data_IF_602867395510
#
_entry.id   IF_602867395510
#
_cell.length_a   1.000
_cell.length_b   1.000
_cell.length_c   1.000
_cell.angle_alpha   90.00
_cell.angle_beta   90.00
_cell.angle_gamma   90.00
#
_symmetry.space_group_name_H-M   'P 1'
#
loop_
_entity.id
_entity.type
_entity.pdbx_description
1 polymer ?
#
# COMPACT_ATOMS: atom_id res chain seq x y z
N UNK A 1 19.17 -11.57 12.73
CA UNK A 1 19.13 -12.45 11.47
C UNK A 1 20.65 -11.89 10.61
N UNK A 2 20.63 -12.75 10.18
CA UNK A 2 21.50 -13.28 9.30
C UNK A 2 22.07 -12.44 7.81
N UNK A 3 23.05 -11.99 6.99
CA UNK A 3 22.99 -11.06 5.76
C UNK A 3 22.10 -11.39 4.77
N UNK A 4 22.14 -13.01 4.50
CA UNK A 4 20.95 -13.73 3.80
C UNK A 4 19.75 -12.97 3.74
N UNK A 5 19.31 -13.28 5.07
CA UNK A 5 17.94 -12.53 5.45
C UNK A 5 17.60 -11.15 5.77
N UNK A 6 18.83 -10.10 5.33
CA UNK A 6 18.85 -8.98 5.41
C UNK A 6 18.90 -8.50 3.69
N UNK A 7 19.45 -8.96 3.24
CA UNK A 7 19.39 -8.59 1.63
C UNK A 7 18.02 -9.55 1.11
N UNK A 8 17.07 -10.44 1.39
CA UNK A 8 15.70 -10.77 1.31
C UNK A 8 14.65 -9.64 1.50
N UNK A 9 14.70 -9.31 3.07
CA UNK A 9 14.49 -8.11 3.14
C UNK A 9 14.54 -6.63 2.25
N UNK A 10 15.37 -6.54 2.24
CA UNK A 10 15.88 -5.48 1.61
C UNK A 10 15.02 -5.61 0.11
N UNK A 11 15.48 -6.39 -0.96
CA UNK A 11 14.38 -6.66 -1.73
C UNK A 11 13.11 -7.10 -1.75
N UNK A 12 12.68 -7.40 -0.65
CA UNK A 12 11.20 -7.29 -0.50
C UNK A 12 10.91 -5.59 0.11
N UNK A 13 11.34 -5.05 0.41
CA UNK A 13 10.97 -3.42 0.94
C UNK A 13 11.25 -2.81 -0.50
N UNK A 14 12.03 -2.98 -1.31
CA UNK A 14 12.56 -2.45 -2.54
C UNK A 14 10.96 -2.35 -3.53
N UNK A 15 10.83 -3.90 -3.71
CA UNK A 15 9.55 -3.89 -4.66
C UNK A 15 8.31 -3.75 -3.77
N UNK A 16 7.90 -3.57 -2.80
CA UNK A 16 6.99 -2.74 -1.81
C UNK A 16 7.00 -1.26 -2.31
N UNK A 17 8.22 -0.52 -1.94
CA UNK A 17 8.43 1.07 -2.43
C UNK A 17 8.26 1.30 -3.79
N UNK A 18 8.32 0.60 -4.91
CA UNK A 18 8.53 0.79 -6.46
C UNK A 18 6.96 0.78 -6.50
N UNK A 19 5.85 -0.50 -5.91
CA UNK A 19 4.81 -1.22 -6.41
C UNK A 19 3.84 0.49 -5.77
N UNK A 20 4.15 0.54 -4.46
CA UNK A 20 3.27 1.69 -3.19
C UNK A 20 3.72 3.17 -4.25
N UNK A 21 5.00 3.31 -4.93
CA UNK A 21 5.57 4.98 -5.91
C UNK A 21 3.93 4.55 -6.97
N UNK A 22 4.26 3.44 -7.92
CA UNK A 22 3.23 3.52 -8.82
C UNK A 22 1.81 3.86 -8.70
N UNK A 23 1.29 3.48 -7.15
CA UNK A 23 -0.49 3.14 -7.12
C UNK A 23 -0.19 4.82 -6.53
N UNK A 24 0.56 5.08 -5.77
CA UNK A 24 0.23 6.73 -5.57
C UNK A 24 0.12 7.81 -6.88
N UNK A 25 0.89 7.05 -7.27
CA UNK A 25 1.20 7.90 -9.01
C UNK A 25 -0.31 8.18 -9.49
N UNK A 26 -0.87 6.91 -9.46
CA UNK A 26 -2.23 6.17 -10.41
C UNK A 26 -3.45 7.01 -9.40
N UNK A 27 -3.08 7.23 -8.04
CA UNK A 27 -4.13 7.85 -6.95
C UNK A 27 -4.24 9.16 -6.92
N UNK A 28 -2.99 9.78 -7.26
CA UNK A 28 -2.74 11.48 -7.79
C UNK A 28 -3.77 11.85 -8.88
N UNK A 29 -3.61 10.70 -10.32
CA UNK A 29 -4.16 10.93 -11.25
C UNK A 29 -5.71 10.80 -10.82
N UNK A 30 -6.09 10.24 -10.58
CA UNK A 30 -7.51 9.34 -9.94
C UNK A 30 -8.38 11.04 -9.52
N UNK A 31 -7.36 11.40 -8.57
CA UNK A 31 -7.62 12.60 -7.81
C UNK A 31 -7.69 13.72 -8.74
N UNK A 32 -6.94 13.84 -9.67
CA UNK A 32 -7.01 15.00 -10.63
C UNK A 32 -8.00 15.26 -10.78
N UNK A 33 -8.96 13.80 -11.65
CA UNK A 33 -9.99 13.60 -12.39
C UNK A 33 -11.55 13.71 -11.49
N UNK A 34 -11.20 13.55 -10.39
CA UNK A 34 -12.14 13.56 -9.34
C UNK A 34 -12.27 15.71 -9.26
N UNK A 35 -11.34 16.29 -9.15
CA UNK A 35 -11.24 17.58 -8.68
C UNK A 35 -11.87 18.24 -10.20
N UNK A 36 -11.57 17.91 -11.56
CA UNK A 36 -11.79 18.13 -12.59
C UNK A 36 -13.22 18.09 -12.99
N UNK A 37 -13.45 16.84 -12.47
CA UNK A 37 -15.39 16.69 -12.50
C UNK A 37 -16.37 17.53 -11.20
N UNK A 38 -15.50 17.94 -10.57
CA UNK A 38 -16.55 18.83 -9.62
C UNK A 38 -16.27 20.47 -9.99
N UNK A 39 -15.51 20.62 -10.51
CA UNK A 39 -15.27 21.71 -11.07
C UNK A 39 -16.32 22.36 -12.56
N UNK A 40 -16.72 20.91 -13.26
CA UNK A 40 -17.32 20.90 -14.54
C UNK A 40 -18.84 22.08 -14.56
N UNK A 41 -19.36 22.67 -14.92
CA UNK A 41 -21.00 23.56 -14.76
C UNK A 41 -22.09 22.54 -14.20
N UNK A 42 -22.48 21.41 -14.98
CA UNK A 42 -22.89 20.57 -14.28
C UNK A 42 -22.05 19.43 -14.10
N UNK A 43 -22.50 19.72 -12.74
CA UNK A 43 -22.16 18.13 -11.98
C UNK A 43 -22.99 16.66 -11.93
N UNK A 44 -22.11 15.73 -12.90
CA UNK A 44 -22.91 14.70 -13.13
C UNK A 44 -22.10 13.51 -12.38
N UNK A 45 -23.08 13.65 -11.15
CA UNK A 45 -23.10 13.01 -9.65
C UNK A 45 -22.65 11.41 -9.85
N UNK A 46 -23.29 10.54 -11.12
CA UNK A 46 -22.88 9.13 -11.82
C UNK A 46 -21.28 9.16 -11.85
N UNK A 47 -20.59 10.44 -12.51
CA UNK A 47 -19.19 9.98 -13.00
C UNK A 47 -18.80 10.64 -11.68
N UNK A 48 -19.13 11.69 -10.50
CA UNK A 48 -18.08 11.74 -9.73
C UNK A 48 -18.61 10.43 -8.64
N UNK A 49 -19.58 9.21 -8.62
CA UNK A 49 -19.32 8.47 -8.03
C UNK A 49 -18.26 7.14 -8.42
N UNK A 50 -18.57 7.59 -9.76
CA UNK A 50 -17.19 5.94 -10.47
C UNK A 50 -16.43 6.76 -10.05
N UNK A 51 -16.11 7.71 -10.13
CA UNK A 51 -14.27 8.12 -10.17
C UNK A 51 -14.22 7.89 -8.33
N UNK A 52 -15.15 8.30 -7.50
CA UNK A 52 -14.49 8.45 -5.76
C UNK A 52 -14.00 6.16 -5.91
N UNK A 53 -15.02 5.45 -6.90
CA UNK A 53 -14.94 3.71 -6.15
C UNK A 53 -13.63 3.76 -6.87
N UNK A 54 -12.47 4.44 -7.83
CA UNK A 54 -11.72 3.72 -8.47
C UNK A 54 -10.51 4.69 -7.39
N UNK A 55 -10.88 5.80 -7.19
CA UNK A 55 -9.51 6.09 -5.83
C UNK A 55 -9.99 4.84 -4.39
N UNK A 56 -11.14 4.78 -4.14
CA UNK A 56 -10.85 3.52 -3.17
C UNK A 56 -10.60 2.02 -3.46
N UNK A 57 -10.65 1.61 -4.70
CA UNK A 57 -10.51 0.66 -5.20
C UNK A 57 -8.24 0.77 -5.30
N UNK A 58 -8.24 1.68 -5.39
CA UNK A 58 -6.81 1.94 -5.37
C UNK A 58 -6.23 1.95 -3.50
N UNK A 59 -6.65 2.82 -2.79
CA UNK A 59 -6.40 3.06 -1.50
C UNK A 59 -6.29 1.31 -1.15
N UNK A 60 -7.61 0.60 -1.86
CA UNK A 60 -7.79 -0.82 -0.74
C UNK A 60 -6.10 -1.67 -1.44
N UNK A 61 -5.78 -2.01 -2.79
CA UNK A 61 -4.59 -2.10 -3.65
C UNK A 61 -3.32 -2.03 -2.78
N UNK A 62 -3.17 -0.09 -1.98
CA UNK A 62 -2.02 0.11 -1.60
C UNK A 62 -2.08 -0.71 -0.47
N UNK A 63 -3.16 -1.32 0.55
CA UNK A 63 -3.36 -1.27 1.63
C UNK A 63 -2.98 -3.03 1.66
N UNK A 64 -3.23 -3.96 0.88
CA UNK A 64 -3.24 -5.41 0.50
C UNK A 64 -1.35 -5.35 -0.28
N UNK A 65 -1.09 -4.12 -0.75
CA UNK A 65 0.55 -4.41 -1.14
C UNK A 65 1.04 -3.90 0.05
N UNK A 66 1.05 -3.77 1.41
CA UNK A 66 1.62 -3.50 2.57
C UNK A 66 1.38 -5.00 3.38
N UNK A 67 0.26 -5.61 3.51
CA UNK A 67 -0.08 -6.83 3.67
C UNK A 67 0.78 -7.70 3.61
N UNK A 68 0.81 -7.81 2.00
CA UNK A 68 1.56 -8.90 1.56
C UNK A 68 3.43 -8.46 1.48
N UNK A 69 3.43 -7.63 1.56
CA UNK A 69 4.86 -7.15 2.02
C UNK A 69 5.32 -7.44 3.40
N UNK A 70 4.26 -7.72 4.20
CA UNK A 70 4.45 -7.71 6.04
C UNK A 70 4.49 -9.30 6.08
N UNK A 71 3.48 -9.89 5.31
CA UNK A 71 3.59 -11.64 5.41
C UNK A 71 5.03 -12.02 4.37
N UNK A 72 5.43 -11.39 3.12
CA UNK A 72 6.84 -11.72 2.81
C UNK A 72 8.17 -11.58 3.57
N UNK A 73 8.02 -10.30 4.86
CA UNK A 73 8.85 -10.42 5.28
C UNK A 73 8.90 -11.26 6.69
N UNK A 74 7.61 -11.57 7.05
CA UNK A 74 8.16 -12.93 8.17
C UNK A 74 8.32 -14.03 7.73
N UNK A 75 8.12 -14.02 6.21
CA UNK A 75 8.18 -15.56 5.66
C UNK A 75 10.10 -15.53 6.13
N UNK A 76 10.57 -14.82 5.94
CA UNK A 76 12.01 -14.30 5.56
C UNK A 76 12.54 -15.20 7.43
N UNK A 77 12.01 -14.40 8.11
CA UNK A 77 11.73 -14.63 10.00
C UNK A 77 11.80 -15.99 10.54
N UNK A 78 12.81 -16.11 11.36
CA UNK A 78 12.70 -17.40 12.55
C UNK A 78 11.62 -17.00 13.36
N UNK A 79 10.84 -18.06 13.89
CA UNK A 79 9.65 -17.87 15.03
C UNK A 79 9.69 -16.92 15.74
N UNK A 80 11.24 -17.24 16.28
CA UNK A 80 11.66 -16.30 17.68
C UNK A 80 12.07 -14.96 17.12
N UNK A 81 12.69 -14.30 15.98
CA UNK A 81 12.70 -13.42 15.15
C UNK A 81 11.58 -12.99 14.90
N UNK A 82 10.39 -13.41 14.57
CA UNK A 82 8.74 -13.21 14.98
C UNK A 82 8.31 -12.27 15.89
N UNK A 83 8.84 -13.34 17.03
CA UNK A 83 7.97 -13.12 17.97
C UNK A 83 8.79 -11.75 18.46
N UNK A 84 10.11 -11.55 18.35
CA UNK A 84 10.78 -10.57 18.92
C UNK A 84 10.27 -8.66 17.90
N UNK A 85 9.66 -8.90 17.07
CA UNK A 85 9.92 -8.08 15.58
C UNK A 85 8.23 -7.39 16.46
N UNK A 86 7.25 -8.34 16.64
CA UNK A 86 5.59 -8.35 17.13
C UNK A 86 5.75 -7.24 18.34
N UNK A 87 7.13 -7.35 19.13
CA UNK A 87 7.00 -7.13 20.33
C UNK A 87 7.68 -5.44 20.23
N UNK A 88 8.95 -5.18 19.70
CA UNK A 88 9.50 -4.01 19.59
C UNK A 88 9.00 -2.93 18.23
N UNK A 89 8.05 -3.32 17.08
CA UNK A 89 7.52 -3.00 16.29
C UNK A 89 6.10 -2.64 16.03
N UNK A 90 5.14 -2.72 16.68
CA UNK A 90 3.73 -2.98 17.19
C UNK A 90 2.91 -2.34 16.01
N UNK A 91 3.98 -1.07 15.54
CA UNK A 91 3.12 -0.63 14.35
C UNK A 91 3.08 -0.97 12.82
N UNK A 92 4.27 -2.81 12.80
CA UNK A 92 3.51 -3.30 12.00
C UNK A 92 3.40 -4.08 11.57
N UNK A 93 2.11 -3.88 12.99
CA UNK A 93 0.84 -4.73 13.09
C UNK A 93 -0.09 -4.52 12.72
N UNK A 94 -0.55 -3.18 12.44
CA UNK A 94 -1.71 -2.40 12.41
C UNK A 94 -2.11 -2.80 10.60
N UNK A 95 -2.34 -3.85 10.53
CA UNK A 95 -3.79 -3.90 9.49
C UNK A 95 -4.76 -2.90 10.17
N UNK A 96 -4.67 -1.45 10.10
CA UNK A 96 -6.48 -0.74 10.24
C UNK A 96 -5.45 0.60 9.79
#
# INVERSE_FOLDING_TARGET
MSRRQRGAIYVISEEFRDRQSNLERRLAAEERTLRALYDEPERNRANIDRQFQRIDQLRREMFEASVAAHDRVEAQLTARQRQRLRRIAPRWNVGG
#
